data_IF_416362066027
#
_entry.id   IF_416362066027
#
_cell.length_a   1.000
_cell.length_b   1.000
_cell.length_c   1.000
_cell.angle_alpha   90.00
_cell.angle_beta   90.00
_cell.angle_gamma   90.00
#
_symmetry.space_group_name_H-M   'P 1'
#
loop_
_entity.id
_entity.type
_entity.pdbx_description
1 polymer ?
#
# COMPACT_ATOMS: atom_id res chain seq x y z
N UNK A 1 -3.87 -11.22 -13.57
CA UNK A 1 -2.86 -10.24 -12.60
C UNK A 1 -3.24 -10.83 -11.59
N UNK A 2 -1.19 -10.86 -10.80
CA UNK A 2 -1.25 -10.58 -9.32
C UNK A 2 -1.65 -9.31 -9.12
N UNK A 3 -1.44 -9.64 -7.18
CA UNK A 3 -1.97 -8.81 -5.98
C UNK A 3 -1.55 -7.69 -6.28
N UNK A 4 -0.39 -7.48 -6.93
CA UNK A 4 0.52 -6.53 -7.18
C UNK A 4 0.15 -5.24 -7.99
N UNK A 5 -0.07 -6.11 -9.19
CA UNK A 5 -0.33 -5.66 -10.60
C UNK A 5 -2.19 -4.77 -10.30
N UNK A 6 -2.90 -5.76 -9.28
CA UNK A 6 -3.98 -4.87 -8.99
C UNK A 6 -4.04 -3.56 -7.91
N UNK A 7 -3.36 -3.88 -7.03
CA UNK A 7 -2.80 -2.97 -6.51
C UNK A 7 -2.16 -1.60 -7.36
N UNK A 8 -0.96 -2.09 -7.97
CA UNK A 8 -0.57 -0.70 -9.09
C UNK A 8 -1.59 0.37 -9.73
N UNK A 9 -2.37 -0.90 -10.38
CA UNK A 9 -3.86 -0.50 -11.56
C UNK A 9 -4.49 0.52 -10.24
N UNK A 10 -5.03 0.49 -9.00
CA UNK A 10 -5.49 0.82 -8.02
C UNK A 10 -5.11 2.14 -7.95
N UNK A 11 -3.50 2.18 -7.46
CA UNK A 11 -3.12 2.96 -6.84
C UNK A 11 -1.95 3.96 -7.18
N UNK A 12 -1.71 3.29 -8.48
CA UNK A 12 -0.58 4.17 -9.36
C UNK A 12 -0.95 5.08 -9.51
N UNK A 13 0.23 5.95 -9.81
CA UNK A 13 0.20 7.62 -10.16
C UNK A 13 -0.32 8.18 -11.22
N UNK A 14 -0.68 7.44 -12.25
CA UNK A 14 -1.57 7.69 -13.29
C UNK A 14 -2.63 6.96 -13.23
N UNK A 15 -3.33 6.72 -11.95
CA UNK A 15 -4.41 5.47 -11.77
C UNK A 15 -5.68 6.19 -12.01
N UNK A 16 -6.62 6.49 -12.58
CA UNK A 16 -7.95 6.79 -12.93
C UNK A 16 -9.24 7.28 -11.79
N UNK A 17 -8.97 5.94 -10.61
CA UNK A 17 -9.62 5.94 -9.81
C UNK A 17 -9.70 7.14 -8.89
N UNK A 18 -11.10 7.30 -8.40
CA UNK A 18 -11.15 8.43 -7.25
C UNK A 18 -11.56 7.99 -5.86
N UNK A 19 -10.88 9.04 -4.92
CA UNK A 19 -11.11 8.44 -3.43
C UNK A 19 -10.39 7.46 -3.23
N UNK A 20 -8.92 7.19 -3.71
CA UNK A 20 -8.12 6.37 -3.40
C UNK A 20 -6.88 7.25 -3.38
N UNK A 21 -5.88 6.65 -2.00
CA UNK A 21 -4.92 7.05 -2.14
C UNK A 21 -4.18 6.57 -3.41
N UNK A 22 -2.81 7.36 -3.93
CA UNK A 22 -2.20 7.41 -4.84
C UNK A 22 -0.59 7.13 -4.59
N UNK A 23 0.16 6.54 -5.42
CA UNK A 23 1.71 6.62 -5.02
C UNK A 23 2.05 7.72 -5.75
N UNK A 24 3.64 7.91 -5.22
CA UNK A 24 4.13 9.44 -6.10
C UNK A 24 4.29 9.21 -7.38
N UNK A 25 4.59 10.61 -8.26
CA UNK A 25 4.90 10.31 -9.99
C UNK A 25 6.33 9.52 -9.70
N UNK A 26 6.74 8.28 -11.11
CA UNK A 26 7.69 7.91 -11.24
C UNK A 26 7.76 6.34 -9.82
N UNK A 27 6.64 6.27 -9.48
CA UNK A 27 6.77 4.76 -8.82
C UNK A 27 6.07 4.12 -9.68
N UNK A 28 7.09 2.63 -9.74
CA UNK A 28 6.73 1.50 -10.57
C UNK A 28 6.24 0.72 -9.64
N UNK A 29 6.26 -0.77 -10.25
CA UNK A 29 5.35 -1.89 -9.30
C UNK A 29 6.35 -2.44 -8.98
N UNK A 30 7.75 -2.41 -9.49
CA UNK A 30 8.73 -2.88 -8.30
C UNK A 30 8.86 -2.26 -7.13
N UNK A 31 8.99 -1.26 -7.12
CA UNK A 31 9.15 -0.04 -6.20
C UNK A 31 7.78 -0.67 -4.79
N UNK A 32 6.53 -0.45 -5.50
CA UNK A 32 5.67 -1.22 -4.48
C UNK A 32 5.53 -2.40 -3.87
N UNK A 33 6.10 -3.35 -4.78
CA UNK A 33 6.75 -5.00 -4.43
C UNK A 33 7.62 -4.68 -3.38
N UNK A 34 8.68 -3.86 -3.42
CA UNK A 34 9.21 -3.54 -2.02
C UNK A 34 9.00 -2.98 -1.20
N UNK A 35 7.97 -1.94 -1.44
CA UNK A 35 7.29 -1.41 0.41
C UNK A 35 6.71 -2.52 0.81
N UNK A 36 5.72 -3.44 -0.15
CA UNK A 36 5.33 -4.35 0.72
C UNK A 36 6.13 -5.01 1.00
N UNK A 37 7.29 -5.70 0.75
CA UNK A 37 8.33 -7.04 1.46
C UNK A 37 8.83 -6.11 2.64
N UNK A 38 9.03 -4.58 2.65
CA UNK A 38 9.71 -4.02 3.20
C UNK A 38 8.18 -4.29 5.14
N UNK A 39 7.70 -3.64 4.30
CA UNK A 39 6.25 -3.56 5.31
C UNK A 39 6.07 -5.22 6.33
N UNK A 40 5.71 -6.07 5.33
CA UNK A 40 5.61 -7.60 5.93
C UNK A 40 6.83 -7.79 7.15
N UNK A 41 7.86 -7.25 6.52
CA UNK A 41 8.85 -7.62 7.27
C UNK A 41 9.53 -6.58 8.32
N UNK A 42 8.97 -5.45 8.74
CA UNK A 42 8.94 -4.58 9.63
C UNK A 42 8.24 -3.72 10.03
N UNK A 43 6.70 -3.88 9.23
CA UNK A 43 5.50 -3.46 9.77
C UNK A 43 4.93 -3.52 11.37
N UNK A 44 4.53 -2.43 11.09
CA UNK A 44 3.40 -2.71 12.81
C UNK A 44 2.27 -3.63 12.63
N UNK A 45 2.45 -4.31 13.05
CA UNK A 45 0.82 -5.57 12.74
C UNK A 45 -0.27 -5.34 13.69
N UNK A 46 -1.49 -4.77 13.37
CA UNK A 46 -3.18 -4.72 13.90
C UNK A 46 -3.63 -5.68 13.74
N UNK A 47 -5.21 -6.27 14.85
CA UNK A 47 -5.87 -6.76 14.15
C UNK A 47 -6.75 -6.40 13.12
N UNK A 48 -7.94 -6.94 12.10
CA UNK A 48 -8.54 -6.67 11.64
C UNK A 48 -9.61 -7.92 11.42
N UNK A 49 -9.77 -8.01 12.41
CA UNK A 49 -10.99 -9.19 12.40
C UNK A 49 -10.77 -10.41 12.36
N UNK A 50 -11.80 -11.64 12.17
CA UNK A 50 -11.18 -13.05 12.36
C UNK A 50 -10.21 -13.01 10.87
N UNK A 51 -8.97 -13.74 11.28
CA UNK A 51 -8.00 -14.14 10.04
C UNK A 51 -7.42 -12.54 9.28
N UNK A 52 -8.05 -11.62 9.83
CA UNK A 52 -7.55 -10.60 9.03
C UNK A 52 -6.68 -9.16 9.58
N UNK A 53 -5.35 -8.60 9.55
CA UNK A 53 -4.38 -7.79 9.44
C UNK A 53 -3.87 -6.92 8.66
N UNK A 54 -3.89 -5.89 9.30
CA UNK A 54 -3.42 -4.77 9.18
C UNK A 54 -2.16 -4.43 9.09
N UNK A 55 -1.07 -3.92 8.54
CA UNK A 55 0.60 -3.80 8.37
C UNK A 55 0.77 -2.65 7.85
N UNK A 56 0.91 -1.38 8.88
CA UNK A 56 1.20 -0.17 8.74
C UNK A 56 3.04 -0.42 8.40
N UNK A 57 3.53 0.75 7.28
CA UNK A 57 5.10 0.52 7.82
C UNK A 57 5.52 1.91 7.09
N UNK A 58 6.23 2.74 7.55
CA UNK A 58 6.39 3.85 7.29
C UNK A 58 8.50 3.74 6.36
N UNK A 59 7.87 4.07 5.28
CA UNK A 59 9.29 3.84 4.55
C UNK A 59 10.41 4.89 4.27
N UNK A 60 10.46 6.23 5.42
CA UNK A 60 11.18 6.96 5.58
C UNK A 60 11.54 7.70 5.01
N UNK A 61 10.56 7.70 3.67
CA UNK A 61 10.21 9.18 2.54
C UNK A 61 9.06 9.18 1.83
N UNK A 62 8.61 9.94 1.37
CA UNK A 62 7.31 10.43 0.82
C UNK A 62 7.14 9.12 -0.57
N UNK A 63 6.04 8.33 0.01
CA UNK A 63 5.40 7.26 -1.18
C UNK A 63 4.60 7.63 -2.12
N UNK A 64 3.61 8.42 -1.45
CA UNK A 64 2.74 8.87 -2.43
C UNK A 64 1.58 9.87 -1.49
N UNK A 65 0.42 9.89 -1.86
CA UNK A 65 -0.37 10.68 -0.76
C UNK A 65 -1.62 9.92 -0.26
N UNK A 66 -2.41 9.73 0.87
CA UNK A 66 -3.60 9.82 0.86
C UNK A 66 -4.48 9.58 0.11
N UNK A 67 -5.73 9.55 1.08
CA UNK A 67 -7.06 9.38 0.36
C UNK A 67 -7.46 11.09 0.22
N UNK A 68 -7.02 12.00 1.41
CA UNK A 68 -7.04 13.31 1.57
C UNK A 68 -6.51 14.10 0.67
N UNK A 69 -5.30 13.28 -0.27
CA UNK A 69 -4.14 14.43 -0.82
C UNK A 69 -3.19 14.65 -0.41
N UNK A 70 -3.15 14.18 1.27
CA UNK A 70 -2.07 14.63 2.10
C UNK A 70 -0.83 13.84 1.84
N UNK A 71 0.48 14.25 1.48
CA UNK A 71 1.53 13.70 1.36
C UNK A 71 1.92 12.36 2.15
N UNK A 72 2.11 11.02 2.03
CA UNK A 72 2.41 10.29 2.91
C UNK A 72 3.99 9.55 2.62
N UNK A 73 4.32 8.88 3.92
CA UNK A 73 5.48 7.86 4.00
C UNK A 73 5.08 6.70 4.33
N UNK A 74 3.89 6.68 4.48
CA UNK A 74 3.26 5.00 4.68
C UNK A 74 2.14 4.57 4.33
N UNK A 75 2.67 3.17 3.99
CA UNK A 75 2.02 2.16 3.46
C UNK A 75 1.51 1.34 4.55
N UNK A 76 -0.10 1.19 3.90
CA UNK A 76 -0.82 0.35 4.77
C UNK A 76 -1.23 -0.77 3.82
N UNK A 77 -1.24 -2.02 4.61
CA UNK A 77 -1.46 -3.76 4.06
C UNK A 77 -2.19 -3.96 4.76
N UNK A 78 -3.45 -4.66 4.15
CA UNK A 78 -4.88 -5.40 4.47
C UNK A 78 -4.09 -6.51 3.94
N UNK A 79 -3.94 -8.05 5.17
CA UNK A 79 -3.69 -9.41 4.89
C UNK A 79 -5.06 -10.52 5.36
N UNK A 80 -5.66 -10.73 4.60
CA UNK A 80 -6.44 -11.83 5.34
C UNK A 80 -6.40 -13.30 4.75
N UNK A 81 -6.50 -13.86 5.75
CA UNK A 81 -5.81 -15.60 5.92
C UNK A 81 -4.34 -15.73 4.80
N UNK A 82 -3.62 -15.03 5.86
CA UNK A 82 -2.15 -15.04 4.88
C UNK A 82 -2.18 -14.57 3.65
N UNK A 83 -3.27 -14.32 2.76
CA UNK A 83 -3.10 -13.37 1.06
C UNK A 83 -3.28 -12.00 1.46
N UNK A 84 -2.26 -11.14 0.96
CA UNK A 84 -2.87 -9.82 0.70
C UNK A 84 -3.51 -9.08 -0.23
N UNK A 85 -4.61 -8.41 0.55
CA UNK A 85 -5.79 -7.80 -0.16
C UNK A 85 -5.86 -6.76 -0.54
N UNK A 86 -5.00 -6.15 -0.70
CA UNK A 86 -4.54 -5.01 -0.74
C UNK A 86 -3.19 -3.63 -0.35
N UNK A 87 -2.64 -2.99 -0.73
CA UNK A 87 -1.41 -2.12 -0.11
C UNK A 87 -1.58 -0.94 -0.83
N UNK A 88 -1.71 0.35 -0.10
CA UNK A 88 -1.91 1.66 -0.94
C UNK A 88 -1.33 2.72 0.44
N UNK A 89 -0.54 3.74 -0.39
CA UNK A 89 -0.38 5.25 0.82
C UNK A 89 -1.55 5.56 1.34
N UNK A 90 -0.91 5.71 3.15
CA UNK A 90 -1.61 5.73 4.52
C UNK A 90 -1.67 6.89 4.91
#
# INVERSE_FOLDING_TARGET
MTGIEHVFYRHGPDSGFSNVSKFSQGTFVKDVSSYVDNALRYGKVTPNGPGGHVIEYNAGKVIGRSVSGAPTSTIKINVRNGVIQTAFPY
#
